data_IF_249364007156
#
_entry.id   IF_249364007156
#
_cell.length_a   1.000
_cell.length_b   1.000
_cell.length_c   1.000
_cell.angle_alpha   90.00
_cell.angle_beta   90.00
_cell.angle_gamma   90.00
#
_symmetry.space_group_name_H-M   'P 1'
#
loop_
_entity.id
_entity.type
_entity.pdbx_description
1 polymer ?
#
# COMPACT_ATOMS: atom_id res chain seq x y z
N UNK A 1 24.55 -4.10 12.46
CA UNK A 1 25.28 -4.36 11.10
C UNK A 1 23.69 -4.41 10.60
N UNK A 2 23.60 -3.47 9.64
CA UNK A 2 22.18 -2.98 9.00
C UNK A 2 22.27 -4.01 7.51
N UNK A 3 21.72 -5.20 7.55
CA UNK A 3 20.82 -5.84 6.25
C UNK A 3 18.91 -5.29 6.42
N UNK A 4 19.05 -4.08 6.22
CA UNK A 4 17.56 -3.74 5.79
C UNK A 4 17.82 -4.17 4.37
N UNK A 5 16.88 -5.17 4.27
CA UNK A 5 16.36 -5.68 2.68
C UNK A 5 15.88 -4.22 1.91
N UNK A 6 16.03 -4.58 0.69
CA UNK A 6 16.34 -3.08 0.03
C UNK A 6 14.53 -2.33 0.01
N UNK A 7 13.78 -2.96 0.40
CA UNK A 7 12.33 -2.44 0.54
C UNK A 7 12.06 -2.10 1.61
N UNK A 8 12.81 -2.39 2.71
CA UNK A 8 12.37 -1.80 4.29
C UNK A 8 12.65 0.17 4.15
N UNK A 9 14.15 -0.11 3.26
CA UNK A 9 14.61 1.08 3.57
C UNK A 9 13.83 2.14 2.54
N UNK A 10 13.45 1.71 1.51
CA UNK A 10 12.17 2.51 0.75
C UNK A 10 11.00 2.97 1.46
N UNK A 11 10.27 1.91 2.29
CA UNK A 11 9.30 2.51 3.23
C UNK A 11 9.68 3.79 4.08
N UNK A 12 11.02 3.27 4.65
CA UNK A 12 11.60 4.18 5.66
C UNK A 12 11.49 5.98 5.17
N UNK A 13 11.80 5.53 3.75
CA UNK A 13 11.80 7.18 2.72
C UNK A 13 10.67 7.93 2.75
N UNK A 14 10.18 6.62 2.20
CA UNK A 14 8.78 7.03 2.20
C UNK A 14 7.64 7.70 3.03
N UNK A 15 7.58 7.16 4.05
CA UNK A 15 7.52 7.91 5.64
C UNK A 15 8.08 8.47 6.22
N UNK A 16 9.01 8.99 5.69
CA UNK A 16 9.71 10.47 6.17
C UNK A 16 9.41 11.42 5.59
N UNK A 17 8.81 11.31 3.87
CA UNK A 17 8.39 12.42 3.41
C UNK A 17 7.41 12.64 3.36
N UNK A 18 6.18 11.83 4.03
CA UNK A 18 5.08 12.06 4.40
C UNK A 18 4.94 12.62 5.92
N UNK A 19 5.86 11.91 6.64
CA UNK A 19 5.62 13.03 8.56
C UNK A 19 6.06 14.83 7.74
N UNK A 20 7.19 15.11 6.87
CA UNK A 20 7.73 16.27 6.69
C UNK A 20 6.11 16.79 5.93
N UNK A 21 5.24 16.53 5.11
CA UNK A 21 4.28 16.92 4.43
C UNK A 21 3.24 16.85 5.92
N UNK A 22 3.24 16.38 6.95
CA UNK A 22 2.31 16.39 8.12
C UNK A 22 2.71 18.06 8.86
N UNK A 23 3.92 18.01 8.91
CA UNK A 23 4.40 19.23 9.44
C UNK A 23 4.69 20.46 8.86
N UNK A 24 4.98 20.32 7.20
CA UNK A 24 4.96 21.31 6.21
C UNK A 24 3.31 22.02 6.35
N UNK A 25 2.28 21.40 6.46
CA UNK A 25 1.05 22.19 6.08
C UNK A 25 0.80 22.34 4.11
N UNK A 26 1.38 21.55 3.86
CA UNK A 26 1.12 21.20 2.58
C UNK A 26 1.69 20.53 2.02
N UNK A 27 0.75 19.29 2.17
CA UNK A 27 1.14 17.98 1.82
C UNK A 27 0.97 17.20 0.65
N UNK A 28 0.31 17.70 -0.18
CA UNK A 28 0.12 17.10 -1.54
C UNK A 28 1.66 16.94 -2.62
N UNK A 29 2.62 17.99 -2.49
CA UNK A 29 3.69 17.34 -3.40
C UNK A 29 5.11 16.32 -2.59
N UNK A 30 4.70 16.03 -0.94
CA UNK A 30 5.16 15.22 -0.19
C UNK A 30 4.43 14.05 -0.14
N UNK A 31 3.41 13.66 0.05
CA UNK A 31 2.38 13.13 -0.73
C UNK A 31 2.38 12.07 -1.88
N UNK A 32 2.83 12.87 -3.02
CA UNK A 32 3.57 12.41 -4.51
C UNK A 32 4.60 12.01 -4.37
N UNK A 33 5.89 12.35 -3.74
CA UNK A 33 7.06 11.73 -3.39
C UNK A 33 7.34 10.53 -2.42
N UNK A 34 6.02 10.48 -1.43
CA UNK A 34 5.99 9.24 -0.77
C UNK A 34 5.03 8.10 -1.79
N UNK A 35 4.61 8.20 -2.20
CA UNK A 35 3.45 7.17 -3.45
C UNK A 35 5.09 6.83 -4.33
N UNK A 36 5.67 7.89 -5.25
CA UNK A 36 6.89 7.28 -5.86
C UNK A 36 7.89 6.65 -5.18
N UNK A 37 8.28 6.70 -4.04
CA UNK A 37 9.05 5.59 -3.51
C UNK A 37 8.17 4.47 -2.55
N UNK A 38 7.24 4.36 -2.44
CA UNK A 38 6.17 3.12 -2.42
C UNK A 38 6.29 2.15 -3.94
N UNK A 39 5.89 3.18 -5.01
CA UNK A 39 6.14 2.39 -5.91
C UNK A 39 7.44 1.78 -6.13
N UNK A 40 8.35 2.01 -5.67
CA UNK A 40 9.62 1.81 -6.03
C UNK A 40 9.63 0.48 -5.18
N UNK A 41 9.44 0.47 -3.59
CA UNK A 41 9.25 -0.66 -2.67
C UNK A 41 8.59 -1.82 -3.34
N UNK A 42 7.48 -1.50 -3.96
CA UNK A 42 6.07 -2.27 -4.53
C UNK A 42 7.35 -3.07 -5.72
N UNK A 43 7.58 -2.50 -6.62
CA UNK A 43 8.69 -3.02 -7.88
C UNK A 43 9.58 -4.00 -7.16
N UNK A 44 10.27 -3.38 -5.76
CA UNK A 44 11.06 -4.48 -5.55
C UNK A 44 10.83 -5.49 -4.50
N UNK A 45 9.67 -5.43 -4.07
CA UNK A 45 9.10 -6.55 -2.90
C UNK A 45 8.76 -7.56 -4.11
N UNK A 46 7.91 -7.36 -5.10
CA UNK A 46 7.43 -8.38 -6.13
C UNK A 46 8.66 -9.54 -6.58
N UNK A 47 9.83 -8.98 -6.52
CA UNK A 47 11.14 -9.47 -6.94
C UNK A 47 11.19 -10.30 -6.03
N UNK A 48 10.98 -9.87 -5.12
CA UNK A 48 11.59 -10.57 -3.81
C UNK A 48 10.16 -11.83 -2.92
N UNK A 49 9.41 -11.88 -3.76
CA UNK A 49 8.37 -13.26 -3.36
C UNK A 49 7.80 -12.58 -2.02
N UNK A 50 7.56 -11.99 -1.64
CA UNK A 50 7.48 -11.71 0.30
C UNK A 50 6.08 -11.29 0.59
N UNK A 51 5.15 -12.20 0.75
CA UNK A 51 3.81 -11.29 1.42
C UNK A 51 3.94 -10.69 2.57
N UNK A 52 4.59 -10.48 3.39
CA UNK A 52 4.92 -9.49 4.66
C UNK A 52 5.73 -8.16 3.89
N UNK A 53 6.58 -8.18 2.97
CA UNK A 53 6.62 -6.75 2.38
C UNK A 53 5.66 -5.88 1.83
N UNK A 54 4.78 -7.01 0.68
CA UNK A 54 3.61 -6.38 0.52
C UNK A 54 2.87 -6.04 0.89
N UNK A 55 2.49 -6.44 1.91
CA UNK A 55 1.41 -5.65 3.21
C UNK A 55 1.79 -4.85 3.93
N UNK A 56 3.30 -4.70 3.91
CA UNK A 56 4.16 -3.01 4.63
C UNK A 56 3.48 -2.79 3.97
N UNK A 57 4.15 -2.63 2.47
CA UNK A 57 3.64 -1.40 1.24
C UNK A 57 2.19 -0.99 0.81
N UNK A 58 1.49 -2.21 1.25
CA UNK A 58 -0.02 -1.79 1.21
C UNK A 58 -0.94 -0.80 2.42
N UNK A 59 -0.17 -0.92 3.84
CA UNK A 59 -0.53 0.16 4.37
C UNK A 59 0.00 1.41 4.46
N UNK A 60 1.52 1.74 4.10
CA UNK A 60 1.95 2.94 3.67
C UNK A 60 1.38 3.52 2.67
N UNK A 61 0.60 3.03 1.41
CA UNK A 61 -0.26 3.58 0.36
C UNK A 61 -1.84 3.66 1.29
N UNK A 62 -1.76 3.14 2.11
CA UNK A 62 -3.39 3.57 2.99
C UNK A 62 -3.13 4.89 3.74
N UNK A 63 -2.09 4.95 4.32
CA UNK A 63 -1.63 6.31 4.91
C UNK A 63 -1.93 7.59 4.03
N UNK A 64 -1.44 6.95 2.48
CA UNK A 64 -1.90 8.23 1.22
C UNK A 64 -3.19 8.35 0.80
N UNK A 65 -3.87 7.16 1.34
CA UNK A 65 -5.41 7.12 1.08
C UNK A 65 -5.33 6.38 -0.87
N UNK A 66 -3.95 5.78 -1.16
CA UNK A 66 -4.28 5.21 -2.60
C UNK A 66 -4.43 4.12 -2.64
N UNK A 67 -5.26 3.93 -2.79
CA UNK A 67 -6.42 2.75 -3.18
C UNK A 67 -5.64 1.79 -4.26
N UNK A 68 -5.87 2.31 -4.97
CA UNK A 68 -5.57 1.44 -6.27
C UNK A 68 -4.23 0.65 -6.16
N UNK A 69 -3.04 1.20 -5.33
CA UNK A 69 -1.95 0.67 -4.79
C UNK A 69 -2.50 -0.13 -3.75
N UNK A 70 -3.40 0.21 -2.24
CA UNK A 70 -3.42 -0.44 -1.92
C UNK A 70 -4.43 -2.28 -2.47
N UNK A 71 -5.38 -2.28 -3.41
CA UNK A 71 -6.07 -3.37 -3.76
C UNK A 71 -5.01 -3.97 -4.77
N UNK A 72 -3.86 -3.21 -5.43
CA UNK A 72 -2.78 -4.43 -6.07
C UNK A 72 -2.39 -4.91 -5.14
N UNK A 73 -1.51 -4.50 -4.27
CA UNK A 73 -0.81 -4.50 -2.94
C UNK A 73 -1.12 -6.10 -2.34
N UNK A 74 -2.33 -6.32 -2.25
CA UNK A 74 -3.62 -6.93 -1.50
C UNK A 74 -3.08 -8.54 -2.28
N UNK A 75 -3.74 -8.18 -3.53
CA UNK A 75 -3.78 -8.95 -4.75
C UNK A 75 -2.55 -9.96 -5.07
N UNK A 76 -1.44 -9.37 -5.02
CA UNK A 76 -0.08 -10.02 -5.36
C UNK A 76 0.14 -10.94 -3.58
N UNK A 77 -0.21 -10.23 -3.15
CA UNK A 77 -0.01 -10.58 -1.71
C UNK A 77 -1.08 -12.27 -1.30
N UNK A 78 -2.26 -12.14 -2.17
CA UNK A 78 -2.51 -13.57 -1.76
C UNK A 78 -2.02 -14.50 -3.22
N UNK A 79 -1.80 -13.58 -4.45
CA UNK A 79 -1.02 -14.68 -5.20
C UNK A 79 -0.09 -15.24 -4.54
N UNK A 80 0.84 -15.01 -3.42
CA UNK A 80 2.05 -15.56 -3.28
C UNK A 80 1.80 -16.55 -1.63
N UNK A 81 0.66 -16.09 -1.23
CA UNK A 81 0.47 -16.90 -0.03
C UNK A 81 -0.62 -17.88 -0.33
N UNK A 82 -1.08 -17.88 -1.70
CA UNK A 82 -2.09 -18.76 -1.89
C UNK A 82 -1.74 -20.71 -1.06
N UNK A 83 -0.26 -21.29 -0.91
CA UNK A 83 -0.39 -22.33 -0.42
C UNK A 83 0.71 -22.36 1.44
N UNK A 84 0.75 -21.05 1.76
CA UNK A 84 0.58 -20.71 3.08
C UNK A 84 -0.47 -20.51 3.81
N UNK A 85 -0.90 -21.27 4.64
CA UNK A 85 -2.16 -21.24 5.76
C UNK A 85 -2.16 -19.85 6.37
N UNK A 86 -0.49 -20.08 7.00
CA UNK A 86 -0.12 -18.40 7.88
C UNK A 86 -0.43 -17.20 7.00
N UNK A 87 0.58 -17.04 5.72
CA UNK A 87 0.61 -16.06 4.71
C UNK A 87 -0.98 -16.04 4.79
N UNK A 88 -2.18 -16.47 4.35
CA UNK A 88 -3.22 -16.32 3.71
C UNK A 88 -4.03 -15.72 5.17
N UNK A 89 -3.53 -16.44 6.54
CA UNK A 89 -4.31 -15.64 7.37
C UNK A 89 -3.73 -13.71 7.61
N UNK A 90 -2.38 -13.73 7.58
CA UNK A 90 -2.11 -12.52 7.71
C UNK A 90 -2.73 -11.46 6.46
N UNK A 91 -3.09 -11.86 5.06
CA UNK A 91 -3.54 -11.27 4.02
C UNK A 91 -5.52 -11.15 4.65
N UNK A 92 -5.71 -12.22 4.77
CA UNK A 92 -7.16 -12.25 5.87
C UNK A 92 -7.52 -10.85 6.19
N UNK A 93 -6.24 -10.90 7.16
CA UNK A 93 -6.28 -10.10 8.71
C UNK A 93 -5.99 -8.40 7.91
N UNK A 94 -5.44 -8.13 7.19
CA UNK A 94 -5.11 -7.21 6.51
C UNK A 94 -6.43 -6.59 5.84
N UNK A 95 -6.56 -7.27 5.02
CA UNK A 95 -8.25 -7.38 4.42
C UNK A 95 -9.22 -6.85 5.16
N UNK A 96 -9.17 -7.54 6.11
CA UNK A 96 -10.48 -6.61 7.31
C UNK A 96 -10.11 -5.61 7.74
N UNK A 97 -8.80 -5.19 8.00
CA UNK A 97 -8.50 -4.10 8.77
C UNK A 97 -8.39 -3.29 7.60
N UNK A 98 -8.64 -2.76 6.38
CA UNK A 98 -8.64 -1.94 5.88
C UNK A 98 -9.66 -1.75 4.60
N UNK A 99 -10.75 -3.02 4.83
CA UNK A 99 -11.84 -3.12 4.15
C UNK A 99 -12.80 -1.48 4.16
N UNK A 100 -12.59 -0.66 5.03
CA UNK A 100 -13.08 0.74 4.66
C UNK A 100 -12.73 1.37 3.05
N UNK A 101 -11.43 1.26 3.56
CA UNK A 101 -10.76 1.63 2.25
C UNK A 101 -10.37 1.16 0.83
N UNK A 102 -10.72 -0.15 1.11
CA UNK A 102 -10.70 -1.34 -0.34
C UNK A 102 -12.54 -1.29 -0.50
N UNK A 103 -13.49 -0.47 0.35
CA UNK A 103 -15.00 -1.02 -0.27
C UNK A 103 -15.63 0.88 -0.83
N UNK A 104 -14.74 1.27 -0.55
CA UNK A 104 -15.54 3.03 -0.70
C UNK A 104 -15.53 3.18 -2.66
N UNK A 105 -15.29 2.45 -3.64
CA UNK A 105 -14.90 2.61 -5.37
C UNK A 105 -16.68 2.03 -5.62
N UNK A 106 -17.42 2.04 -5.23
CA UNK A 106 -18.47 1.11 -5.37
C UNK A 106 -19.71 2.77 -5.29
N UNK A 107 -19.49 3.38 -4.83
CA UNK A 107 -20.03 4.69 -4.39
C UNK A 107 -20.01 5.59 -5.36
N UNK A 108 -18.62 5.99 -5.96
CA UNK A 108 -18.21 7.07 -7.40
C UNK A 108 -18.83 6.45 -8.99
N UNK A 109 -18.98 5.08 -8.67
CA UNK A 109 -19.35 4.62 -10.17
C UNK A 109 -20.92 4.65 -10.33
N UNK A 110 -21.35 4.72 -9.50
CA UNK A 110 -23.44 4.31 -9.82
C UNK A 110 -23.55 5.79 -10.21
N UNK A 111 -22.49 6.97 -9.17
CA UNK A 111 -23.12 8.56 -9.25
C UNK A 111 -22.25 9.29 -10.83
N UNK A 112 -21.87 8.64 -11.20
CA UNK A 112 -21.18 8.80 -13.12
C UNK A 112 -22.36 8.16 -13.94
N UNK A 113 -23.04 7.33 -13.35
CA UNK A 113 -23.84 6.58 -14.13
C UNK A 113 -25.36 7.28 -14.28
N UNK A 114 -25.53 7.87 -13.84
CA UNK A 114 -26.53 9.05 -13.37
C UNK A 114 -25.86 10.36 -13.89
N UNK A 115 -26.34 10.59 -15.65
CA UNK A 115 -26.13 12.00 -15.64
C UNK A 115 -27.11 11.42 -17.12
N UNK A 116 -28.29 12.67 -17.03
CA UNK A 116 -29.71 11.85 -18.41
C UNK A 116 -28.93 12.68 -19.51
#
# INVERSE_FOLDING_TARGET
>A
MMKAGGWEAFIEVGDAYRRIGEVAATGEPFDAKAREIYLLALSQARRQECVQCLLRIAEAFAALGDREHIELSVRLADLLAAQDPEAEADVRAFTMRFADQLLDRASGREERRQVP
#
